data_IF_416697505230
#
_entry.id   IF_416697505230
#
_cell.length_a   1.000
_cell.length_b   1.000
_cell.length_c   1.000
_cell.angle_alpha   90.00
_cell.angle_beta   90.00
_cell.angle_gamma   90.00
#
_symmetry.space_group_name_H-M   'P 1'
#
loop_
_entity.id
_entity.type
_entity.pdbx_description
1 polymer ?
#
# COMPACT_ATOMS: atom_id res chain seq x y z
N UNK A 1 2.28 -21.52 -1.71
CA UNK A 1 1.80 -20.25 -1.44
C UNK A 1 2.52 -19.12 -2.20
N UNK A 2 1.40 -18.24 -2.62
CA UNK A 2 1.90 -17.44 -3.76
C UNK A 2 3.09 -16.26 -3.19
N UNK A 3 4.15 -16.70 -4.56
CA UNK A 3 5.23 -15.39 -3.83
C UNK A 3 4.82 -14.38 -4.15
N UNK A 4 5.73 -13.44 -2.88
CA UNK A 4 5.80 -11.77 -3.05
C UNK A 4 5.46 -11.45 -4.47
N UNK A 5 6.65 -11.61 -5.59
CA UNK A 5 6.85 -11.23 -6.55
C UNK A 5 5.16 -11.43 -7.37
N UNK A 6 4.69 -12.93 -7.39
CA UNK A 6 3.47 -12.93 -8.08
C UNK A 6 2.58 -12.04 -7.53
N UNK A 7 2.34 -11.65 -5.91
CA UNK A 7 1.63 -11.10 -5.75
C UNK A 7 1.37 -9.64 -5.54
N UNK A 8 2.69 -8.79 -6.15
CA UNK A 8 3.45 -7.75 -6.53
C UNK A 8 2.34 -7.56 -8.30
N UNK A 9 2.85 -8.81 -9.17
CA UNK A 9 2.63 -8.74 -10.16
C UNK A 9 0.69 -8.56 -10.62
N UNK A 10 0.15 -9.37 -9.66
CA UNK A 10 -1.39 -8.97 -9.50
C UNK A 10 -1.82 -8.33 -9.53
N UNK A 11 -1.17 -7.41 -8.37
CA UNK A 11 -1.48 -5.64 -7.96
C UNK A 11 -0.97 -5.03 -9.33
N UNK A 12 0.18 -4.95 -9.85
CA UNK A 12 0.99 -4.19 -11.13
C UNK A 12 -0.74 -3.96 -12.13
N UNK A 13 -0.54 -5.08 -12.43
CA UNK A 13 -1.16 -5.62 -13.41
C UNK A 13 -2.80 -4.79 -13.62
N UNK A 14 -3.16 -5.21 -12.35
CA UNK A 14 -4.94 -4.59 -12.06
C UNK A 14 -4.44 -2.90 -11.83
N UNK A 15 -3.49 -2.55 -10.79
CA UNK A 15 -3.53 -0.83 -11.67
C UNK A 15 -3.49 -0.89 -12.90
N UNK A 16 -2.45 -0.88 -13.67
CA UNK A 16 -2.13 -0.59 -14.67
C UNK A 16 -3.18 -0.61 -15.96
N UNK A 17 -3.86 -1.65 -15.92
CA UNK A 17 -4.76 -2.26 -16.65
C UNK A 17 -6.77 -1.24 -16.24
N UNK A 18 -6.53 -1.02 -15.26
CA UNK A 18 -8.10 -0.57 -14.45
C UNK A 18 -8.02 0.56 -13.82
N UNK A 19 -6.85 1.05 -13.24
CA UNK A 19 -6.39 2.51 -12.67
C UNK A 19 -6.38 3.43 -13.18
N UNK A 20 -5.20 3.52 -13.46
CA UNK A 20 -3.84 4.19 -14.06
C UNK A 20 -4.48 4.55 -15.44
N UNK A 21 -4.96 4.11 -16.22
CA UNK A 21 -5.72 4.70 -17.09
C UNK A 21 -6.56 5.77 -17.55
N UNK A 22 -7.56 5.02 -15.94
CA UNK A 22 -8.80 6.33 -15.68
C UNK A 22 -8.48 7.77 -15.15
N UNK A 23 -7.63 7.09 -14.64
CA UNK A 23 -6.83 8.70 -13.44
C UNK A 23 -6.11 9.44 -15.38
N UNK A 24 -5.71 9.30 -15.95
CA UNK A 24 -5.10 9.78 -17.35
C UNK A 24 -6.27 10.03 -17.83
N UNK A 25 -6.65 9.31 -18.49
CA UNK A 25 -7.77 9.63 -18.99
C UNK A 25 -8.75 10.21 -19.00
N UNK A 26 -9.56 10.92 -17.83
CA UNK A 26 -10.43 12.20 -17.43
C UNK A 26 -9.62 13.00 -16.94
N UNK A 27 -7.99 13.39 -16.78
CA UNK A 27 -7.07 14.51 -16.38
C UNK A 27 -7.09 14.13 -14.82
N UNK A 28 -7.06 13.20 -14.40
CA UNK A 28 -7.64 13.42 -12.84
C UNK A 28 -6.11 13.73 -11.99
N UNK A 29 -4.94 13.59 -12.84
CA UNK A 29 -3.66 13.89 -12.58
C UNK A 29 -3.20 14.91 -12.86
N UNK A 30 -2.13 15.52 -12.26
CA UNK A 30 -1.52 17.32 -12.08
C UNK A 30 -0.23 17.33 -11.52
N UNK A 31 0.87 18.21 -12.43
CA UNK A 31 1.74 18.14 -11.72
C UNK A 31 2.29 19.04 -10.91
N UNK A 32 3.45 18.11 -9.81
CA UNK A 32 3.79 18.39 -9.03
C UNK A 32 5.40 17.90 -8.74
N UNK A 33 6.13 19.36 -8.66
CA UNK A 33 7.49 19.65 -8.26
C UNK A 33 8.08 19.00 -7.91
N UNK A 34 7.10 18.63 -6.72
CA UNK A 34 7.82 18.09 -5.58
C UNK A 34 7.57 16.65 -5.38
N UNK A 35 7.02 15.70 -6.43
CA UNK A 35 7.16 14.04 -6.02
C UNK A 35 8.15 13.49 -5.81
N UNK A 36 9.32 13.93 -5.61
CA UNK A 36 10.41 13.07 -5.32
C UNK A 36 10.61 13.34 -4.67
N UNK A 37 10.93 14.00 -3.41
CA UNK A 37 11.91 14.57 -2.64
C UNK A 37 12.66 14.14 -1.71
N UNK A 38 13.56 14.92 -1.09
CA UNK A 38 14.05 14.28 -0.37
C UNK A 38 13.84 13.17 1.16
N UNK A 39 12.73 13.54 1.73
CA UNK A 39 11.78 13.19 2.83
C UNK A 39 11.67 11.59 1.98
N UNK A 40 11.04 11.83 0.62
CA UNK A 40 10.76 10.28 0.13
C UNK A 40 11.65 9.21 -0.01
N UNK A 41 12.90 9.47 -0.33
CA UNK A 41 14.19 9.02 -0.35
C UNK A 41 14.01 8.68 1.41
N UNK A 42 14.31 8.66 2.15
CA UNK A 42 14.59 8.73 3.32
C UNK A 42 13.62 7.44 4.13
N UNK A 43 12.44 7.75 3.06
CA UNK A 43 11.10 6.50 3.34
C UNK A 43 11.20 5.14 2.73
N UNK A 44 11.76 5.65 1.31
CA UNK A 44 11.74 4.40 1.16
C UNK A 44 13.35 3.73 1.78
N UNK A 45 14.31 4.37 2.09
CA UNK A 45 15.74 3.76 2.75
C UNK A 45 15.03 2.88 3.82
N UNK A 46 13.90 4.02 4.94
CA UNK A 46 13.48 2.88 5.60
C UNK A 46 12.56 1.88 5.69
N UNK A 47 11.78 1.34 4.54
CA UNK A 47 11.41 0.85 4.10
C UNK A 47 11.96 -0.75 3.27
N UNK A 48 12.68 -0.39 2.30
CA UNK A 48 13.97 -1.38 1.85
C UNK A 48 14.82 -1.96 3.59
N UNK A 49 15.29 -1.45 4.16
CA UNK A 49 15.83 -1.96 5.33
C UNK A 49 14.62 -3.10 6.24
N UNK A 50 13.48 -2.39 6.33
CA UNK A 50 12.12 -3.29 6.90
C UNK A 50 12.12 -4.29 6.44
N UNK A 51 11.89 -4.39 4.86
CA UNK A 51 12.02 -5.41 3.85
C UNK A 51 12.79 -6.72 3.95
N UNK A 52 14.39 -6.41 3.98
CA UNK A 52 15.25 -7.24 4.38
C UNK A 52 14.74 -7.70 5.80
N UNK A 53 14.70 -6.96 6.30
CA UNK A 53 14.54 -7.81 8.15
C UNK A 53 12.81 -8.89 7.66
N UNK A 54 12.49 -8.50 7.47
CA UNK A 54 10.87 -9.30 7.44
C UNK A 54 11.55 -10.64 6.55
N UNK A 55 12.16 -10.28 5.19
CA UNK A 55 12.30 -11.27 4.47
C UNK A 55 13.67 -12.43 5.81
N UNK A 56 14.24 -11.87 5.97
CA UNK A 56 15.23 -12.73 7.02
C UNK A 56 14.46 -13.41 8.04
N UNK A 57 13.35 -12.83 8.69
CA UNK A 57 12.40 -13.36 9.53
C UNK A 57 11.30 -14.36 9.01
N UNK A 58 11.09 -14.47 7.74
CA UNK A 58 10.00 -15.26 6.91
C UNK A 58 10.71 -16.24 6.75
N UNK A 59 11.91 -16.57 6.01
CA UNK A 59 12.87 -18.05 6.13
C UNK A 59 13.32 -18.16 7.25
N UNK A 60 13.29 -17.74 8.40
CA UNK A 60 13.76 -18.32 9.83
C UNK A 60 12.47 -19.45 9.96
N UNK A 61 11.21 -18.70 9.50
CA UNK A 61 9.84 -19.45 10.04
C UNK A 61 9.42 -20.22 9.46
N UNK A 62 9.75 -20.15 7.75
CA UNK A 62 9.47 -20.76 6.48
C UNK A 62 10.60 -22.30 7.06
N UNK A 63 11.74 -22.18 7.40
CA UNK A 63 12.67 -23.02 7.79
C UNK A 63 12.25 -23.78 9.00
N UNK A 64 11.39 -23.37 9.95
CA UNK A 64 10.89 -23.98 11.15
C UNK A 64 9.60 -24.86 10.74
N UNK A 65 8.75 -23.99 9.94
CA UNK A 65 7.38 -24.97 9.58
C UNK A 65 8.01 -26.11 8.83
N UNK A 66 8.93 -25.69 7.76
CA UNK A 66 9.10 -26.62 7.42
C UNK A 66 9.14 -28.55 7.85
N UNK A 67 10.23 -28.02 9.51
CA UNK A 67 11.21 -29.25 9.89
C UNK A 67 9.87 -29.38 10.81
N UNK A 68 8.86 -28.39 11.64
CA UNK A 68 7.64 -28.87 12.82
C UNK A 68 6.51 -28.84 12.54
N UNK A 69 6.21 -28.27 11.21
CA UNK A 69 4.87 -28.47 10.68
C UNK A 69 3.88 -27.61 11.57
N UNK A 70 4.42 -27.05 12.83
CA UNK A 70 3.93 -25.81 13.71
C UNK A 70 4.51 -25.02 13.90
N UNK A 71 3.70 -24.20 15.03
CA UNK A 71 4.79 -22.73 15.77
C UNK A 71 5.60 -23.14 16.75
N UNK A 72 5.04 -24.12 17.21
CA UNK A 72 5.40 -25.43 18.73
C UNK A 72 6.86 -24.94 18.83
N UNK A 73 7.32 -24.15 19.80
CA UNK A 73 9.07 -23.69 19.76
C UNK A 73 9.23 -23.08 19.11
N UNK A 74 9.37 -22.63 17.85
CA UNK A 74 9.43 -21.00 17.45
C UNK A 74 9.52 -20.06 18.23
N UNK A 75 10.41 -19.28 17.85
CA UNK A 75 10.95 -17.86 18.71
C UNK A 75 9.92 -17.10 18.44
N UNK A 76 9.05 -16.88 19.95
CA UNK A 76 8.02 -15.57 19.69
C UNK A 76 8.13 -14.47 19.73
N UNK A 77 9.53 -13.89 20.73
CA UNK A 77 9.94 -12.36 20.39
C UNK A 77 9.98 -12.30 18.78
N UNK A 78 10.60 -13.11 18.12
CA UNK A 78 11.03 -13.28 16.31
C UNK A 78 10.11 -12.65 15.42
N UNK A 79 8.94 -13.77 16.26
CA UNK A 79 7.21 -13.84 15.46
C UNK A 79 6.58 -12.22 16.33
N UNK A 80 7.18 -11.95 16.78
CA UNK A 80 6.26 -10.88 17.49
C UNK A 80 7.06 -9.56 16.80
N UNK A 81 7.58 -9.33 16.74
CA UNK A 81 8.67 -8.50 15.78
C UNK A 81 8.43 -8.60 14.02
N UNK A 82 8.51 -9.35 13.77
CA UNK A 82 8.43 -10.39 11.92
C UNK A 82 6.75 -9.40 11.88
N UNK A 83 5.60 -9.66 13.18
CA UNK A 83 4.06 -9.42 12.41
C UNK A 83 4.10 -7.77 12.91
N UNK A 84 4.87 -7.33 13.93
CA UNK A 84 5.08 -5.43 14.10
C UNK A 84 5.70 -4.93 12.70
N UNK A 85 6.73 -5.69 12.04
CA UNK A 85 7.43 -5.10 10.93
C UNK A 85 6.18 -4.82 9.81
N UNK A 86 5.50 -6.05 9.73
CA UNK A 86 4.44 -6.51 8.51
C UNK A 86 3.27 -5.73 8.77
N UNK A 87 3.18 -4.74 10.12
CA UNK A 87 2.25 -3.86 10.44
C UNK A 87 2.69 -2.50 10.03
N UNK A 88 4.13 -1.96 10.43
CA UNK A 88 4.67 -0.87 10.68
C UNK A 88 4.97 -0.17 8.60
N UNK A 89 5.41 -1.68 8.24
CA UNK A 89 6.02 -1.55 6.26
C UNK A 89 4.78 -0.87 5.49
N UNK A 90 4.15 -1.32 5.48
CA UNK A 90 2.12 -0.80 4.81
C UNK A 90 2.50 0.52 5.23
N UNK A 91 2.25 0.63 6.76
CA UNK A 91 2.00 2.24 6.77
C UNK A 91 2.82 3.59 6.64
N UNK A 92 4.27 2.64 6.00
CA UNK A 92 4.91 4.01 5.50
C UNK A 92 4.61 3.84 3.73
N UNK A 93 4.06 2.86 3.47
CA UNK A 93 3.80 2.74 2.20
C UNK A 93 2.54 3.65 1.86
N UNK A 94 1.76 3.56 2.60
CA UNK A 94 0.46 4.27 3.00
C UNK A 94 0.75 5.50 2.72
N UNK A 95 2.04 6.19 3.98
CA UNK A 95 2.08 7.40 3.88
C UNK A 95 2.59 8.03 2.51
N UNK A 96 3.24 7.25 1.95
CA UNK A 96 3.83 8.42 0.96
C UNK A 96 2.47 8.44 -0.47
N UNK A 97 2.30 7.42 -0.11
CA UNK A 97 0.74 7.05 -1.29
C UNK A 97 -0.34 8.68 -0.59
N UNK A 98 -0.28 8.69 0.15
CA UNK A 98 -1.51 9.64 1.21
C UNK A 98 -0.80 10.68 0.26
N UNK A 99 0.63 11.39 0.70
CA UNK A 99 0.94 12.34 -0.08
C UNK A 99 1.25 12.88 -1.29
N UNK A 100 1.20 11.54 -2.19
CA UNK A 100 1.24 11.89 -3.43
C UNK A 100 -0.31 11.72 -3.75
N UNK A 101 -1.22 11.09 -3.52
CA UNK A 101 -2.56 11.55 -4.15
C UNK A 101 -3.15 12.78 -3.56
N UNK A 102 -2.57 13.94 -2.25
CA UNK A 102 -3.07 14.90 -2.03
C UNK A 102 -2.52 15.73 -2.66
N UNK A 103 -0.76 15.68 -3.09
CA UNK A 103 -0.76 16.75 -3.74
C UNK A 103 -0.96 16.28 -5.59
N UNK A 104 -0.79 15.05 -6.03
CA UNK A 104 -0.78 14.63 -7.37
C UNK A 104 -2.51 14.63 -8.02
N UNK A 105 -3.27 14.53 -7.21
CA UNK A 105 -4.51 14.35 -7.68
C UNK A 105 -5.32 15.66 -7.66
N UNK A 106 -6.32 16.11 -8.64
CA UNK A 106 -6.61 17.28 -8.69
C UNK A 106 -7.85 16.95 -7.99
N UNK A 107 -7.22 17.68 -6.70
CA UNK A 107 -8.70 17.46 -5.84
C UNK A 107 -10.30 18.41 -6.14
N UNK A 108 -9.99 19.79 -6.75
CA UNK A 108 -10.89 20.48 -7.21
C UNK A 108 -11.76 19.72 -8.07
N UNK A 109 -11.51 18.77 -9.53
CA UNK A 109 -11.99 18.26 -9.97
C UNK A 109 -12.95 16.74 -9.42
N UNK A 110 -12.13 16.56 -8.42
CA UNK A 110 -13.03 15.39 -7.40
C UNK A 110 -13.80 16.08 -6.54
N UNK A 111 -13.82 17.15 -6.69
CA UNK A 111 -14.50 18.13 -5.35
C UNK A 111 -14.49 17.68 -4.40
N UNK A 112 -13.05 17.85 -3.71
CA UNK A 112 -12.55 17.86 -2.16
C UNK A 112 -12.75 18.51 -1.77
N UNK A 113 -13.74 19.07 -1.17
CA UNK A 113 -13.62 20.64 0.02
C UNK A 113 -12.88 20.84 1.40
N UNK A 114 -12.15 19.71 1.20
CA UNK A 114 -11.75 20.08 2.73
C UNK A 114 -10.28 20.36 2.64
N UNK A 115 -9.18 21.19 3.36
CA UNK A 115 -7.93 21.69 3.86
C UNK A 115 -6.91 20.79 3.76
N UNK A 116 -7.17 19.92 4.46
CA UNK A 116 -6.36 18.81 4.79
C UNK A 116 -7.02 17.20 4.01
N UNK A 117 -6.26 16.65 3.23
CA UNK A 117 -6.74 15.92 2.42
C UNK A 117 -6.45 14.69 3.46
N UNK A 118 -7.28 13.61 3.62
CA UNK A 118 -7.61 12.29 3.96
C UNK A 118 -7.50 11.21 3.31
N UNK A 119 -6.66 10.45 3.47
CA UNK A 119 -6.70 9.30 2.29
C UNK A 119 -8.42 8.21 1.97
N UNK A 120 -8.89 8.05 2.61
CA UNK A 120 -10.14 7.68 2.83
C UNK A 120 -11.00 8.64 2.36
N UNK A 121 -11.22 9.92 2.54
CA UNK A 121 -12.05 10.24 2.01
C UNK A 121 -11.71 11.27 0.71
N UNK A 122 -9.69 11.07 0.12
CA UNK A 122 -9.70 11.34 -1.55
C UNK A 122 -10.20 10.08 -2.35
N UNK A 123 -10.01 8.76 -1.93
CA UNK A 123 -10.85 7.10 -2.15
C UNK A 123 -12.29 7.72 -2.04
N UNK A 124 -12.97 7.77 -0.87
CA UNK A 124 -14.74 8.49 -1.58
C UNK A 124 -14.89 9.36 -2.62
N UNK A 125 -14.64 10.70 -2.64
CA UNK A 125 -14.35 11.15 -3.48
C UNK A 125 -14.06 10.71 -5.17
N UNK A 126 -12.62 10.16 -5.18
CA UNK A 126 -12.63 9.40 -6.74
C UNK A 126 -13.49 8.13 -6.81
N UNK A 127 -14.18 7.81 -6.01
CA UNK A 127 -15.12 7.06 -6.26
C UNK A 127 -16.98 7.58 -6.41
N UNK A 128 -16.47 8.93 -6.26
CA UNK A 128 -17.71 9.66 -6.81
C UNK A 128 -17.61 10.45 -7.88
N UNK A 129 -16.27 9.97 -8.20
CA UNK A 129 -16.23 11.01 -9.57
C UNK A 129 -17.07 10.70 -10.60
N UNK A 130 -17.72 11.31 -11.00
CA UNK A 130 -18.68 10.95 -12.85
C UNK A 130 -17.61 12.01 -14.08
N UNK A 131 -17.71 10.91 -15.02
CA UNK A 131 -17.90 11.72 -16.15
C UNK A 131 -19.12 11.44 -16.98
N UNK A 132 -19.20 12.48 -17.77
CA UNK A 132 -20.67 12.73 -18.68
C UNK A 132 -21.57 11.84 -17.96
N UNK A 133 -21.89 11.91 -16.84
CA UNK A 133 -22.72 11.41 -15.76
C UNK A 133 -22.63 9.64 -15.02
N UNK A 134 -21.62 9.48 -16.24
CA UNK A 134 -21.66 8.05 -15.41
C UNK A 134 -20.06 7.44 -14.50
N UNK A 135 -20.44 6.87 -13.56
CA UNK A 135 -19.27 6.81 -12.36
C UNK A 135 -18.08 6.14 -13.24
N UNK A 136 -16.57 6.64 -12.97
CA UNK A 136 -15.61 6.71 -13.54
C UNK A 136 -15.18 5.35 -13.06
N UNK A 137 -15.11 5.52 -11.21
CA UNK A 137 -14.68 4.02 -10.69
C UNK A 137 -15.77 3.51 -9.76
N UNK A 138 -15.32 2.59 -9.15
CA UNK A 138 -16.71 1.76 -8.78
C UNK A 138 -15.98 1.98 -6.77
N UNK A 139 -17.01 2.74 -6.18
CA UNK A 139 -16.29 3.18 -4.45
C UNK A 139 -15.87 2.14 -3.72
N UNK A 140 -16.47 1.02 -4.11
CA UNK A 140 -16.08 -0.11 -2.73
C UNK A 140 -14.86 -0.91 -3.43
N UNK A 141 -14.52 -0.90 -5.26
CA UNK A 141 -13.51 -1.41 -5.51
C UNK A 141 -12.03 -0.60 -5.23
N UNK A 142 -12.47 0.47 -5.27
CA UNK A 142 -11.23 1.65 -4.95
C UNK A 142 -10.63 1.37 -3.65
N UNK A 143 -11.67 1.20 -2.44
CA UNK A 143 -11.45 1.06 -0.95
C UNK A 143 -10.96 -0.10 -0.27
N UNK A 144 -11.27 -1.17 -1.47
CA UNK A 144 -10.33 -2.32 -1.21
C UNK A 144 -9.43 -2.44 -2.13
N UNK A 145 -8.85 -2.11 -3.26
CA UNK A 145 -8.36 -1.75 -4.00
C UNK A 145 -6.39 -1.49 -2.85
N UNK A 146 -7.11 -0.02 -2.81
CA UNK A 146 -6.27 0.49 -1.69
C UNK A 146 -6.11 0.20 -0.75
N UNK A 147 -7.10 -0.72 0.00
CA UNK A 147 -6.89 -1.19 1.20
C UNK A 147 -7.16 -0.14 2.38
N UNK A 148 -8.23 0.82 2.20
CA UNK A 148 -8.46 1.77 3.05
C UNK A 148 -8.97 1.95 4.65
N UNK A 149 -9.53 0.40 4.97
CA UNK A 149 -9.60 0.05 6.09
C UNK A 149 -8.08 -0.15 6.64
N UNK A 150 -7.34 -1.73 6.40
CA UNK A 150 -6.11 -1.05 6.88
C UNK A 150 -5.14 -0.31 6.93
N UNK A 151 -5.22 0.66 6.32
CA UNK A 151 -4.24 1.94 6.40
C UNK A 151 -4.83 2.95 7.44
N UNK A 152 -6.74 2.70 7.77
CA UNK A 152 -7.40 3.79 8.58
C UNK A 152 -6.96 3.17 9.86
N UNK A 153 -6.46 1.58 10.10
CA UNK A 153 -6.73 0.84 11.41
C UNK A 153 -5.37 1.04 11.73
N UNK A 154 -4.18 1.30 11.07
CA UNK A 154 -2.94 0.87 11.13
C UNK A 154 -2.46 2.47 11.62
N UNK A 155 -2.90 3.41 11.08
CA UNK A 155 -3.04 5.05 11.06
C UNK A 155 -4.13 5.37 12.19
N UNK A 156 -4.44 5.01 13.43
CA UNK A 156 -5.23 5.22 14.18
C UNK A 156 -4.85 3.80 15.22
N UNK A 157 -3.88 3.07 15.42
CA UNK A 157 -3.32 2.10 16.30
C UNK A 157 -4.52 1.18 16.28
N UNK A 158 -5.64 1.77 15.95
CA UNK A 158 -6.89 -0.07 15.47
C UNK A 158 -6.46 -1.06 15.42
N UNK A 159 -5.77 -1.97 15.89
CA UNK A 159 -4.99 -3.21 15.67
C UNK A 159 -4.18 -3.84 16.85
N UNK A 160 -4.30 -4.97 16.63
CA UNK A 160 -3.41 -6.00 18.15
C UNK A 160 -2.65 -7.41 17.69
N UNK A 161 -2.05 -7.99 18.21
CA UNK A 161 -2.18 -9.11 18.16
C UNK A 161 -3.08 -10.06 18.94
N UNK A 162 -4.00 -11.21 18.53
CA UNK A 162 -4.72 -12.25 19.37
C UNK A 162 -4.01 -13.04 19.79
N UNK A 163 -4.49 -13.99 20.39
CA UNK A 163 -4.12 -15.52 21.23
C UNK A 163 -3.70 -16.71 20.19
N UNK A 164 -3.66 -16.45 18.68
CA UNK A 164 -3.17 -17.21 17.72
C UNK A 164 -1.73 -16.70 17.17
N UNK A 165 -1.43 -15.57 17.63
CA UNK A 165 -0.52 -14.67 17.20
C UNK A 165 -0.79 -13.99 15.53
N UNK A 166 -2.15 -13.44 15.74
CA UNK A 166 -2.50 -13.24 14.01
C UNK A 166 -2.53 -11.78 14.00
N UNK A 167 -1.96 -10.82 13.20
CA UNK A 167 -2.75 -9.34 13.28
C UNK A 167 -3.94 -9.19 13.08
N UNK A 168 -4.62 -8.39 14.04
CA UNK A 168 -6.19 -8.49 14.11
C UNK A 168 -6.30 -7.09 14.15
N UNK A 169 -7.36 -6.46 13.38
CA UNK A 169 -7.68 -4.98 13.27
C UNK A 169 -9.07 -4.99 13.36
N UNK A 170 -9.30 -3.39 13.56
CA UNK A 170 -10.69 -2.83 13.24
C UNK A 170 -11.44 -2.59 11.85
N UNK A 171 -12.56 -2.70 11.36
CA UNK A 171 -12.58 -1.85 10.56
C UNK A 171 -13.31 -0.64 10.96
N UNK A 172 -14.26 0.61 9.75
CA UNK A 172 -14.57 1.23 9.86
C UNK A 172 -16.11 1.25 10.92
N UNK A 173 -16.73 0.03 10.34
CA UNK A 173 -17.97 -0.62 10.80
C UNK A 173 -17.80 -1.23 12.48
N UNK A 174 -16.81 -1.22 12.60
CA UNK A 174 -16.03 -2.39 13.71
C UNK A 174 -16.53 -3.88 13.36
N UNK A 175 -16.40 -4.42 12.32
CA UNK A 175 -16.02 -5.86 11.89
C UNK A 175 -14.15 -6.04 11.90
N UNK A 176 -13.86 -6.91 13.00
CA UNK A 176 -12.61 -7.22 13.33
C UNK A 176 -12.46 -8.68 12.24
N UNK A 177 -11.01 -8.08 11.89
CA UNK A 177 -10.12 -8.53 10.47
C UNK A 177 -8.78 -9.09 11.23
N UNK A 178 -8.55 -10.66 10.92
CA UNK A 178 -7.45 -11.32 11.99
C UNK A 178 -6.55 -11.92 10.37
N UNK A 179 -5.37 -11.42 10.21
CA UNK A 179 -4.80 -11.91 9.33
C UNK A 179 -3.43 -12.43 9.99
N UNK A 180 -3.28 -14.11 9.08
CA UNK A 180 -2.22 -14.40 9.00
C UNK A 180 -1.24 -13.92 8.63
N UNK A 181 0.09 -14.58 8.91
CA UNK A 181 1.84 -13.57 8.11
C UNK A 181 1.32 -14.08 6.66
N UNK A 182 1.12 -14.73 5.96
CA UNK A 182 0.83 -14.74 4.67
C UNK A 182 -0.03 -13.93 4.36
N UNK A 183 -1.01 -13.52 4.94
CA UNK A 183 -2.02 -12.92 4.46
C UNK A 183 -1.76 -11.06 4.44
N UNK A 184 -0.83 -10.82 5.68
CA UNK A 184 -0.27 -9.48 5.79
C UNK A 184 0.88 -9.62 4.98
N UNK A 185 1.31 -10.80 4.60
CA UNK A 185 3.10 -10.79 3.46
C UNK A 185 2.10 -10.18 2.03
N UNK A 186 0.91 -10.60 2.11
CA UNK A 186 -0.32 -10.26 0.76
C UNK A 186 -0.62 -8.90 0.83
N UNK A 187 -0.85 -8.45 2.00
CA UNK A 187 -1.25 -6.70 1.84
C UNK A 187 -0.03 -5.94 1.91
N UNK A 188 1.15 -6.09 2.64
CA UNK A 188 2.50 -5.79 1.94
C UNK A 188 2.77 -5.96 0.87
N UNK A 189 2.70 -6.62 0.05
CA UNK A 189 3.27 -6.49 -1.53
C UNK A 189 2.28 -5.60 -2.13
N UNK A 190 0.40 -5.82 -1.89
CA UNK A 190 -0.30 -5.14 -2.38
C UNK A 190 0.20 -3.55 -2.77
N UNK A 191 0.58 -2.76 -1.13
CA UNK A 191 0.21 -1.63 -1.06
C UNK A 191 1.60 -1.15 -1.73
N UNK A 192 2.75 -2.04 -1.71
CA UNK A 192 3.79 -1.76 -2.17
C UNK A 192 3.76 -1.66 -3.97
N UNK A 193 3.30 -2.59 -4.51
CA UNK A 193 3.15 -3.06 -6.37
C UNK A 193 1.85 -1.43 -6.53
N UNK A 194 0.67 -1.04 -5.49
CA UNK A 194 0.29 0.66 -5.92
C UNK A 194 1.26 1.42 -5.65
N UNK A 195 2.12 1.73 -4.79
CA UNK A 195 2.87 2.33 -4.70
C UNK A 195 3.96 2.54 -6.06
N UNK A 196 4.48 1.21 -6.22
CA UNK A 196 5.37 1.67 -7.12
C UNK A 196 4.90 1.60 -9.05
N UNK A 197 3.35 0.81 -8.74
CA UNK A 197 2.90 1.30 -10.36
C UNK A 197 2.10 2.83 -10.38
N UNK A 198 1.85 3.40 -9.43
CA UNK A 198 1.97 4.93 -9.33
C UNK A 198 2.67 5.58 -9.55
N UNK A 199 3.85 5.86 -8.83
CA UNK A 199 5.43 6.33 -9.30
C UNK A 199 5.49 6.23 -10.87
N UNK A 200 5.80 5.02 -11.42
CA UNK A 200 6.36 4.75 -12.77
C UNK A 200 4.77 5.50 -13.58
N UNK A 201 3.87 5.39 -13.32
CA UNK A 201 2.79 5.97 -14.33
C UNK A 201 2.97 7.69 -14.24
N UNK A 202 3.14 8.10 -12.80
CA UNK A 202 3.17 9.53 -12.42
C UNK A 202 4.34 10.45 -13.39
N UNK A 203 5.85 9.79 -13.17
CA UNK A 203 6.97 9.72 -13.98
C UNK A 203 6.90 9.77 -15.34
N UNK A 204 6.53 8.68 -15.51
CA UNK A 204 6.34 8.39 -17.38
C UNK A 204 5.04 9.68 -17.88
N UNK A 205 4.49 9.93 -17.71
CA UNK A 205 3.62 11.22 -17.64
C UNK A 205 4.04 12.86 -17.47
N UNK A 206 4.85 12.60 -16.10
CA UNK A 206 4.98 14.36 -15.68
C UNK A 206 6.42 14.84 -15.95
N UNK A 207 7.44 13.24 -15.20
CA UNK A 207 9.00 13.16 -15.31
C UNK A 207 9.47 12.14 -15.72
N UNK A 208 10.04 12.13 -17.19
CA UNK A 208 10.62 10.91 -17.56
C UNK A 208 12.25 10.68 -17.29
N UNK A 209 12.65 11.63 -17.04
CA UNK A 209 14.19 11.75 -16.26
C UNK A 209 14.29 11.33 -15.18
N UNK A 210 13.63 11.85 -14.31
CA UNK A 210 13.65 10.86 -13.02
C UNK A 210 13.58 9.17 -12.76
N UNK A 211 12.50 9.16 -13.82
CA UNK A 211 12.33 7.36 -13.82
C UNK A 211 13.30 6.57 -13.58
N UNK A 212 14.28 6.84 -15.10
CA UNK A 212 15.36 6.39 -15.41
C UNK A 212 16.91 6.44 -14.12
N UNK A 213 16.80 7.46 -13.30
CA UNK A 213 17.20 7.54 -12.26
C UNK A 213 16.83 6.79 -11.12
N UNK A 214 15.60 6.47 -10.99
CA UNK A 214 15.09 5.59 -9.69
C UNK A 214 15.24 4.04 -10.43
N UNK A 215 15.40 3.75 -11.75
CA UNK A 215 14.97 2.35 -12.33
C UNK A 215 16.66 2.06 -12.24
N UNK A 216 17.71 2.78 -12.22
CA UNK A 216 19.24 2.45 -12.15
C UNK A 216 19.63 2.37 -10.37
N UNK A 217 18.18 2.78 -9.82
CA UNK A 217 19.19 2.51 -8.45
C UNK A 217 18.36 0.80 -7.97
N UNK A 218 17.69 0.30 -8.54
CA UNK A 218 16.34 -0.43 -7.93
C UNK A 218 17.05 -2.22 -8.80
N UNK A 219 17.61 -1.47 -9.85
CA UNK A 219 18.12 -3.27 -10.42
C UNK A 219 19.59 -3.19 -10.10
#
# INVERSE_FOLDING_TARGET
MTTYEELLDVTNKKFKNEIGPLLEKHDLLIHYDGFVDKNFMKILDRIELQKESITEKIAALSQHMDNTKTLDGFDKGLLRDLIFLMAQTPLGYFEILTKWLSYCIDLNKIKYGSRKPMYGAIMNQLGDFTSDGNLVFLKAGLRTFFNVELRNALGHDDWWLNENAEFTFKEGDGTEISLNIGEQHGDLAGINAIVDSFLRMYLTKFDPQSLVTIDSKFN
#
